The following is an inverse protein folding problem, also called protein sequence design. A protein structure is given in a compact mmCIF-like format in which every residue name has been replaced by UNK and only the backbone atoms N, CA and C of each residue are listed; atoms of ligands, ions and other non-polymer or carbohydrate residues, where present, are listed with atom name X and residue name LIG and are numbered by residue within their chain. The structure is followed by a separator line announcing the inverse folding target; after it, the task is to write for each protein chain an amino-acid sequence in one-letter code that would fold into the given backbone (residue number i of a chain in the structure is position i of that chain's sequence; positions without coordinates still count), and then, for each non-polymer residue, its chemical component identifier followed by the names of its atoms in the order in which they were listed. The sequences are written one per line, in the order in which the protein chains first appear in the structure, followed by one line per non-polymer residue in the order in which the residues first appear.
data_IF_907725830226
#
_entry.id   IF_907725830226
#
_cell.length_a   1.000
_cell.length_b   1.000
_cell.length_c   1.000
_cell.angle_alpha   90.00
_cell.angle_beta   90.00
_cell.angle_gamma   90.00
#
_symmetry.space_group_name_H-M   'P 1'
#
loop_
_entity.id
_entity.type
_entity.pdbx_description
1 polymer ?
#
# COMPACT_ATOMS: atom_id res chain seq x y z
N UNK A 1 -36.70 -26.88 36.45
CA UNK A 1 -36.13 -26.68 35.11
C UNK A 1 -35.96 -25.56 34.83
N UNK A 2 -35.07 -24.66 35.36
CA UNK A 2 -34.87 -23.25 34.40
C UNK A 2 -33.76 -23.48 33.09
N UNK A 3 -34.63 -22.78 31.76
CA UNK A 3 -34.34 -22.46 30.97
C UNK A 3 -32.40 -22.13 30.40
N UNK A 4 -31.72 -22.70 29.74
CA UNK A 4 -30.45 -22.51 29.23
C UNK A 4 -30.85 -21.64 28.41
N UNK A 5 -30.57 -20.59 28.53
CA UNK A 5 -30.47 -19.03 27.23
C UNK A 5 -29.31 -19.22 26.70
N UNK A 6 -28.71 -20.37 25.98
CA UNK A 6 -27.94 -19.68 25.12
C UNK A 6 -27.59 -18.02 24.72
N UNK A 7 -26.89 -17.23 25.06
CA UNK A 7 -26.39 -16.20 24.77
C UNK A 7 -25.49 -16.63 23.32
N UNK A 8 -26.15 -16.34 22.09
CA UNK A 8 -25.54 -15.76 21.26
C UNK A 8 -23.72 -14.97 21.20
N UNK A 9 -23.19 -15.66 21.31
CA UNK A 9 -21.82 -14.62 20.80
C UNK A 9 -21.82 -13.79 19.56
N UNK A 10 -22.30 -12.70 19.61
CA UNK A 10 -22.40 -11.49 18.44
C UNK A 10 -20.56 -11.80 17.96
N UNK A 11 -20.19 -12.13 16.50
CA UNK A 11 -18.99 -12.76 16.43
C UNK A 11 -18.32 -11.51 16.15
N UNK A 12 -17.22 -10.78 17.35
CA UNK A 12 -16.67 -9.27 17.32
C UNK A 12 -16.18 -8.86 16.07
N UNK A 13 -15.79 -7.71 15.59
CA UNK A 13 -15.40 -7.36 14.28
C UNK A 13 -13.79 -7.35 14.63
N UNK A 14 -13.09 -7.85 13.62
CA UNK A 14 -11.73 -8.37 13.63
C UNK A 14 -11.22 -6.98 12.19
N UNK A 15 -11.01 -6.26 12.83
CA UNK A 15 -9.94 -5.15 11.86
C UNK A 15 -9.09 -5.64 10.98
N UNK A 16 -8.46 -6.59 11.01
CA UNK A 16 -7.67 -7.22 10.39
C UNK A 16 -8.04 -8.11 9.15
N UNK A 17 -9.45 -8.69 9.43
CA UNK A 17 -10.40 -9.78 8.57
C UNK A 17 -10.75 -8.80 6.99
N UNK A 18 -11.01 -7.50 7.22
CA UNK A 18 -11.53 -7.03 6.05
C UNK A 18 -11.06 -6.65 4.86
N UNK A 19 -9.42 -6.89 5.29
CA UNK A 19 -8.27 -6.37 4.12
C UNK A 19 -8.33 -8.10 3.90
N UNK A 20 -8.27 -9.01 4.18
CA UNK A 20 -7.74 -10.20 3.94
C UNK A 20 -8.66 -11.16 2.89
N UNK A 21 -9.95 -10.54 2.87
CA UNK A 21 -11.02 -11.41 2.17
C UNK A 21 -11.45 -10.83 1.00
N UNK A 22 -10.53 -10.27 0.12
CA UNK A 22 -10.68 -9.27 -1.27
C UNK A 22 -9.81 -10.45 -2.29
N UNK A 23 -9.17 -11.39 -2.12
CA UNK A 23 -8.22 -11.81 -3.31
C UNK A 23 -8.41 -13.35 -3.62
N UNK A 24 -9.78 -13.66 -4.43
CA UNK A 24 -10.01 -15.02 -4.62
C UNK A 24 -10.55 -15.19 -5.60
N UNK A 25 -10.43 -15.05 -6.76
CA UNK A 25 -10.60 -15.83 -8.06
C UNK A 25 -10.04 -15.68 -9.35
N UNK A 26 -9.26 -16.20 -9.81
CA UNK A 26 -9.34 -16.41 -11.67
C UNK A 26 -7.90 -17.50 -11.86
N UNK A 27 -8.13 -18.62 -12.57
CA UNK A 27 -7.64 -19.20 -13.18
C UNK A 27 -7.21 -19.27 -14.71
N UNK A 28 -6.00 -19.70 -14.54
CA UNK A 28 -4.95 -19.53 -16.07
C UNK A 28 -5.29 -21.22 -17.21
N UNK A 29 -5.22 -20.73 -18.24
CA UNK A 29 -4.53 -21.76 -19.37
C UNK A 29 -3.58 -20.72 -20.61
N UNK A 30 -2.69 -21.37 -20.66
CA UNK A 30 -0.82 -21.47 -20.99
C UNK A 30 -1.13 -21.95 -22.60
N UNK A 31 -0.36 -20.76 -23.41
CA UNK A 31 0.38 -20.87 -24.08
C UNK A 31 1.70 -20.17 -24.93
N UNK A 32 2.69 -20.89 -25.46
CA UNK A 32 4.14 -20.85 -25.68
C UNK A 32 4.32 -19.84 -26.97
N UNK A 33 5.63 -18.79 -26.40
CA UNK A 33 6.04 -17.47 -27.35
C UNK A 33 6.61 -18.24 -28.32
N UNK A 34 6.78 -17.36 -29.05
CA UNK A 34 7.66 -16.93 -30.31
C UNK A 34 7.44 -15.50 -30.84
N UNK A 35 9.04 -15.14 -31.21
CA UNK A 35 9.52 -13.73 -31.33
C UNK A 35 8.54 -12.69 -32.13
N UNK A 36 7.37 -11.88 -31.39
CA UNK A 36 6.52 -11.01 -31.92
C UNK A 36 6.97 -9.64 -30.99
N UNK A 37 6.93 -8.40 -32.33
CA UNK A 37 6.77 -6.85 -32.01
C UNK A 37 5.55 -7.21 -31.68
N UNK A 38 5.20 -6.61 -30.30
CA UNK A 38 3.79 -5.78 -30.30
C UNK A 38 2.87 -5.08 -31.72
N UNK A 39 2.29 -5.82 -32.27
CA UNK A 39 1.56 -5.39 -32.71
C UNK A 39 -0.06 -4.70 -32.41
N UNK A 40 0.54 -2.95 -32.05
CA UNK A 40 -0.80 -2.14 -31.52
C UNK A 40 -1.03 -1.43 -32.73
N UNK A 41 -1.57 -1.89 -33.82
CA UNK A 41 -2.14 -1.57 -35.09
C UNK A 41 -3.63 -1.52 -34.47
N UNK A 42 -4.19 -0.11 -34.08
CA UNK A 42 -5.15 0.80 -34.24
C UNK A 42 -4.59 2.00 -34.35
N UNK A 43 -4.66 1.72 -35.91
CA UNK A 43 -4.79 3.82 -36.97
C UNK A 43 -5.57 4.45 -36.35
N UNK A 44 -7.09 3.87 -35.43
CA UNK A 44 -7.62 5.42 -34.97
C UNK A 44 -7.27 5.82 -33.90
N UNK A 45 -6.59 5.30 -32.85
CA UNK A 45 -6.07 6.28 -31.82
C UNK A 45 -4.86 6.90 -31.91
N UNK A 46 -4.18 6.67 -33.02
CA UNK A 46 -2.70 7.47 -33.01
C UNK A 46 -2.39 9.29 -33.31
N UNK A 47 -2.96 9.79 -32.12
CA UNK A 47 -2.76 10.85 -32.14
C UNK A 47 -1.11 11.46 -32.60
N UNK A 48 -0.83 12.20 -33.53
CA UNK A 48 0.08 12.73 -33.54
C UNK A 48 0.38 14.05 -33.23
N UNK A 49 0.63 14.00 -31.68
CA UNK A 49 0.34 15.30 -30.98
C UNK A 49 1.64 16.05 -31.53
N UNK A 50 1.32 17.06 -32.12
CA UNK A 50 2.45 17.94 -32.23
C UNK A 50 2.45 18.91 -31.18
N UNK A 51 3.46 18.91 -30.53
CA UNK A 51 3.88 19.99 -29.55
C UNK A 51 4.13 20.97 -29.87
N UNK A 52 4.24 22.36 -29.26
CA UNK A 52 3.88 23.23 -29.74
C UNK A 52 6.05 23.65 -29.60
N UNK A 53 5.95 23.73 -30.54
CA UNK A 53 7.47 23.72 -30.67
C UNK A 53 7.68 25.47 -31.03
N UNK A 54 8.16 25.92 -29.47
CA UNK A 54 8.89 27.11 -29.42
C UNK A 54 10.25 26.47 -28.90
N UNK A 55 11.18 25.12 -29.48
CA UNK A 55 12.52 24.82 -29.83
C UNK A 55 12.89 25.32 -30.70
N UNK A 56 14.11 25.66 -30.83
CA UNK A 56 14.94 25.62 -31.88
C UNK A 56 15.38 24.50 -32.76
N UNK A 57 15.66 24.93 -34.19
CA UNK A 57 16.15 23.75 -35.29
C UNK A 57 17.00 23.02 -35.05
N UNK A 58 17.35 23.02 -33.63
CA UNK A 58 18.81 22.19 -33.27
C UNK A 58 18.37 20.97 -32.15
N UNK A 59 16.72 20.63 -31.70
CA UNK A 59 16.57 19.93 -30.73
C UNK A 59 17.13 18.08 -31.01
N UNK A 60 17.73 17.86 -30.10
CA UNK A 60 18.35 16.56 -30.41
C UNK A 60 16.86 16.22 -30.01
N UNK A 61 17.36 14.56 -30.76
CA UNK A 61 16.28 13.78 -30.72
C UNK A 61 15.76 12.89 -29.05
N UNK A 62 17.04 12.74 -28.43
CA UNK A 62 16.73 12.49 -27.19
C UNK A 62 15.95 12.94 -26.42
N UNK A 63 16.54 14.77 -26.55
CA UNK A 63 15.72 15.91 -25.96
C UNK A 63 13.93 15.96 -26.20
N UNK A 64 13.90 15.35 -27.43
CA UNK A 64 12.16 15.58 -27.78
C UNK A 64 11.28 13.96 -27.15
N UNK A 65 12.35 13.19 -27.06
CA UNK A 65 12.23 12.26 -26.41
C UNK A 65 11.83 11.90 -25.27
N UNK A 66 12.74 12.72 -23.86
CA UNK A 66 12.52 12.72 -23.10
C UNK A 66 11.24 14.42 -22.87
N UNK A 67 11.08 15.12 -23.30
CA UNK A 67 9.97 16.21 -23.37
C UNK A 67 8.25 15.01 -23.87
N UNK A 68 8.21 14.23 -24.65
CA UNK A 68 7.23 13.44 -24.40
C UNK A 68 6.92 12.57 -23.18
N UNK A 69 7.92 12.29 -22.80
CA UNK A 69 7.90 11.07 -22.01
C UNK A 69 7.56 12.09 -20.22
N UNK A 70 8.25 13.05 -19.86
CA UNK A 70 7.83 13.72 -19.05
C UNK A 70 6.52 14.51 -19.18
N UNK A 71 6.32 14.89 -20.09
CA UNK A 71 4.79 14.85 -20.16
C UNK A 71 3.83 13.78 -20.04
N UNK A 72 4.21 12.60 -20.22
CA UNK A 72 3.11 11.67 -20.05
C UNK A 72 3.51 11.48 -18.77
N UNK A 73 4.55 11.41 -17.80
CA UNK A 73 4.80 11.29 -16.48
C UNK A 73 3.39 12.35 -15.71
N UNK A 74 3.59 14.00 -16.08
CA UNK A 74 3.14 14.90 -15.58
C UNK A 74 1.20 14.43 -15.89
N UNK A 75 1.05 13.76 -16.85
CA UNK A 75 -0.37 13.55 -17.00
C UNK A 75 -0.64 12.55 -16.01
N UNK A 76 0.39 11.30 -15.91
CA UNK A 76 0.03 10.26 -15.11
C UNK A 76 -0.43 10.73 -13.56
N UNK A 77 0.71 11.94 -12.87
CA UNK A 77 0.59 12.24 -11.78
C UNK A 77 -0.79 13.55 -11.45
N UNK A 78 -1.06 13.86 -12.70
CA UNK A 78 -2.39 14.72 -12.62
C UNK A 78 -3.61 14.33 -12.55
N UNK A 79 -3.41 12.83 -13.21
CA UNK A 79 -5.15 12.37 -12.66
C UNK A 79 -5.11 12.15 -14.50
N UNK A 80 -5.00 12.49 -15.79
CA UNK A 80 -5.52 11.79 -16.68
C UNK A 80 -4.70 10.83 -17.31
N UNK A 81 -5.20 9.43 -16.77
CA UNK A 81 -4.94 8.35 -17.15
C UNK A 81 -4.76 8.40 -18.88
N UNK A 82 -6.11 8.39 -19.83
CA UNK A 82 -5.96 8.59 -20.70
C UNK A 82 -5.22 9.13 -21.96
N UNK A 83 -4.73 10.15 -21.56
CA UNK A 83 -4.23 11.05 -21.90
C UNK A 83 -2.38 10.74 -21.38
N UNK A 84 -2.34 10.41 -20.58
CA UNK A 84 -1.22 10.04 -20.41
C UNK A 84 -0.42 8.58 -21.00
N UNK A 85 -1.62 7.27 -21.61
CA UNK A 85 -1.80 6.18 -22.17
C UNK A 85 -1.32 6.83 -23.61
N UNK A 86 -1.76 7.89 -23.53
CA UNK A 86 -1.74 8.46 -25.47
C UNK A 86 -0.32 8.90 -25.69
N UNK A 87 0.51 9.84 -24.43
CA UNK A 87 1.89 9.63 -24.67
C UNK A 87 2.53 8.90 -24.77
N UNK A 88 2.70 8.06 -23.26
CA UNK A 88 3.46 6.55 -23.79
C UNK A 88 3.52 5.80 -24.57
N UNK A 89 2.08 5.94 -25.11
CA UNK A 89 2.22 5.18 -26.64
C UNK A 89 2.89 6.00 -27.68
N UNK A 90 2.88 7.04 -27.68
CA UNK A 90 3.67 7.63 -28.57
C UNK A 90 5.18 7.99 -27.93
N UNK A 91 5.07 8.18 -26.98
CA UNK A 91 6.93 7.54 -26.45
C UNK A 91 7.59 6.21 -26.86
N UNK A 92 7.04 5.28 -26.84
CA UNK A 92 7.23 3.48 -27.01
C UNK A 92 7.45 3.81 -28.90
N UNK A 93 6.58 4.72 -29.46
CA UNK A 93 6.63 4.47 -31.23
C UNK A 93 7.54 4.82 -31.52
N UNK A 94 8.34 6.18 -31.00
CA UNK A 94 9.44 6.76 -31.20
C UNK A 94 10.75 6.46 -30.75
N UNK A 95 10.85 5.89 -29.68
CA UNK A 95 11.54 4.72 -29.29
C UNK A 95 12.14 3.52 -30.30
N UNK A 96 10.64 3.47 -31.09
CA UNK A 96 10.94 2.08 -31.93
C UNK A 96 11.52 2.65 -33.07
N UNK A 97 11.30 3.48 -33.16
CA UNK A 97 11.75 4.54 -34.60
C UNK A 97 13.04 4.95 -34.20
N UNK A 98 13.56 5.01 -33.56
CA UNK A 98 15.03 5.53 -33.39
C UNK A 98 15.91 4.62 -32.78
N UNK A 99 15.56 2.55 -32.40
CA UNK A 99 15.82 1.64 -32.68
C UNK A 99 16.00 1.59 -33.68
N UNK A 100 15.05 1.23 -34.73
CA UNK A 100 15.19 0.78 -36.04
C UNK A 100 16.29 1.69 -37.26
N UNK A 101 16.12 2.79 -36.97
CA UNK A 101 17.36 3.74 -37.83
C UNK A 101 18.80 3.29 -37.06
N UNK A 102 18.59 3.32 -35.73
CA UNK A 102 20.00 2.81 -35.24
C UNK A 102 20.61 1.80 -35.94
N UNK A 103 19.99 -0.07 -35.50
CA UNK A 103 20.09 -1.17 -36.32
C UNK A 103 20.16 -0.78 -37.50
N UNK A 104 19.45 -0.35 -38.60
CA UNK A 104 19.82 -0.07 -39.93
C UNK A 104 21.64 0.56 -40.06
N UNK A 105 21.33 1.59 -39.56
CA UNK A 105 22.80 2.06 -39.11
C UNK A 105 24.29 0.90 -39.34
N UNK A 106 24.07 0.19 -38.12
CA UNK A 106 24.75 -0.84 -37.69
C UNK A 106 25.18 -2.17 -38.69
N UNK A 107 23.60 -2.17 -39.49
CA UNK A 107 23.76 -3.28 -40.13
C UNK A 107 24.64 -2.65 -41.40
N UNK A 108 24.35 -1.42 -41.99
CA UNK A 108 25.13 -0.85 -42.98
C UNK A 108 26.50 -0.63 -42.34
N UNK A 109 27.13 -0.99 -41.78
CA UNK A 109 28.63 -0.83 -41.29
C UNK A 109 28.89 0.54 -41.16
N UNK A 110 28.00 1.23 -40.89
CA UNK A 110 27.97 2.61 -40.28
C UNK A 110 28.32 2.94 -38.63
N UNK A 111 29.29 3.85 -38.54
CA UNK A 111 29.68 4.11 -36.70
C UNK A 111 28.27 4.72 -36.44
N UNK A 112 27.86 3.69 -35.79
CA UNK A 112 26.05 4.12 -35.11
C UNK A 112 26.45 4.79 -33.27
N UNK A 113 25.69 5.73 -33.54
CA UNK A 113 25.89 6.56 -32.19
C UNK A 113 25.57 5.59 -31.37
N UNK A 114 26.41 5.03 -30.20
CA UNK A 114 25.98 4.29 -29.10
C UNK A 114 24.73 4.73 -28.68
N UNK A 115 23.53 4.37 -28.45
CA UNK A 115 22.44 4.14 -27.74
C UNK A 115 23.14 4.58 -25.96
N UNK A 116 22.55 5.94 -25.44
CA UNK A 116 22.81 6.28 -24.03
C UNK A 116 21.69 5.68 -23.48
N UNK A 117 22.37 5.43 -21.97
CA UNK A 117 21.36 4.56 -20.68
C UNK A 117 19.93 5.24 -20.73
N UNK A 118 19.89 6.25 -20.71
CA UNK A 118 18.72 6.96 -20.12
C UNK A 118 17.42 6.88 -21.41
N UNK A 119 18.47 6.81 -22.90
CA UNK A 119 16.78 5.86 -24.04
C UNK A 119 16.49 4.35 -23.01
N UNK A 120 17.02 3.68 -23.04
CA UNK A 120 16.50 2.44 -22.44
C UNK A 120 15.40 2.68 -20.81
N UNK A 121 16.24 3.33 -20.55
CA UNK A 121 15.67 4.14 -19.02
C UNK A 121 14.01 4.31 -19.65
N UNK A 122 13.63 5.50 -20.44
CA UNK A 122 12.86 5.59 -20.76
C UNK A 122 11.66 4.82 -21.39
N UNK A 123 12.49 4.02 -22.40
CA UNK A 123 11.96 3.16 -22.75
C UNK A 123 10.97 2.25 -22.06
N UNK A 124 12.13 1.69 -21.36
CA UNK A 124 11.73 0.26 -20.39
C UNK A 124 10.44 1.01 -19.29
N UNK A 125 10.48 2.42 -18.49
CA UNK A 125 9.38 2.80 -17.93
C UNK A 125 8.40 3.26 -18.46
N UNK A 126 8.43 3.87 -19.69
CA UNK A 126 7.12 3.87 -20.67
C UNK A 126 6.33 2.90 -20.66
N UNK A 127 6.94 1.27 -21.50
CA UNK A 127 6.30 -0.04 -21.06
C UNK A 127 5.85 -0.38 -19.82
N UNK A 128 6.43 -0.21 -18.81
CA UNK A 128 6.19 -0.57 -17.74
C UNK A 128 5.10 0.43 -17.48
N UNK A 129 4.64 1.66 -17.79
CA UNK A 129 3.36 2.36 -17.07
C UNK A 129 2.48 1.89 -17.66
N UNK A 130 2.43 1.66 -18.91
CA UNK A 130 1.39 1.01 -20.07
C UNK A 130 0.62 -0.18 -19.43
N UNK A 131 1.83 -1.26 -18.93
CA UNK A 131 1.44 -2.03 -18.26
C UNK A 131 0.80 -1.95 -16.95
N UNK A 132 1.09 -1.41 -16.29
CA UNK A 132 -0.33 -0.79 -14.89
C UNK A 132 -1.30 -0.14 -15.62
N UNK A 133 -1.60 0.41 -16.20
CA UNK A 133 -2.47 1.16 -17.12
C UNK A 133 -3.31 0.34 -17.79
N UNK A 134 -2.94 -0.60 -17.96
CA UNK A 134 -3.82 -1.55 -19.33
C UNK A 134 -4.33 -2.10 -18.49
N UNK A 135 -4.98 -2.42 -16.92
CA UNK A 135 -5.72 -3.11 -16.27
C UNK A 135 -7.26 -3.72 -16.97
N UNK A 136 -7.53 -3.25 -17.88
CA UNK A 136 -8.73 -2.86 -17.78
C UNK A 136 -9.75 -3.92 -19.51
N UNK A 137 -8.27 -3.32 -20.23
CA UNK A 137 -9.15 -3.85 -21.87
C UNK A 137 -7.44 -5.04 -22.48
N UNK A 138 -6.32 -4.80 -22.23
CA UNK A 138 -5.16 -5.59 -22.66
C UNK A 138 -4.82 -6.54 -21.57
N UNK A 139 -5.45 -7.08 -20.56
CA UNK A 139 -4.84 -8.36 -19.69
C UNK A 139 -3.66 -9.02 -20.43
N UNK A 140 -3.74 -9.58 -21.30
CA UNK A 140 -3.52 -10.15 -22.44
C UNK A 140 -1.78 -10.11 -22.89
N UNK A 141 -1.94 -8.56 -22.99
CA UNK A 141 -0.59 -8.05 -23.31
C UNK A 141 0.15 -7.50 -21.93
N UNK A 142 -0.72 -6.66 -21.04
CA UNK A 142 0.17 -6.31 -19.69
C UNK A 142 1.54 -7.09 -19.77
N UNK A 143 1.95 -8.30 -19.57
CA UNK A 143 2.80 -9.21 -19.57
C UNK A 143 4.06 -9.32 -20.92
N UNK A 144 3.33 -8.89 -21.71
CA UNK A 144 4.44 -8.89 -22.88
C UNK A 144 4.99 -7.41 -22.77
N UNK A 145 4.23 -6.61 -22.09
CA UNK A 145 5.05 -5.10 -22.12
C UNK A 145 5.88 -5.42 -20.56
N UNK A 146 5.10 -6.48 -19.84
CA UNK A 146 6.38 -6.09 -18.44
C UNK A 146 7.75 -6.97 -18.86
N UNK A 147 7.49 -7.82 -20.13
CA UNK A 147 8.68 -8.66 -20.15
C UNK A 147 9.44 -7.85 -21.11
N UNK A 148 9.04 -6.89 -21.71
CA UNK A 148 10.01 -6.03 -22.77
C UNK A 148 10.60 -4.87 -21.88
N UNK A 149 9.81 -4.42 -21.07
CA UNK A 149 10.31 -3.35 -20.18
C UNK A 149 11.36 -3.77 -19.42
N UNK A 150 11.26 -5.03 -18.76
CA UNK A 150 12.43 -5.69 -17.81
C UNK A 150 13.91 -5.51 -19.14
N UNK A 151 13.07 -6.17 -20.39
CA UNK A 151 14.76 -6.58 -21.20
C UNK A 151 14.93 -4.68 -21.38
N UNK A 152 14.63 -3.94 -21.72
CA UNK A 152 14.64 -2.64 -21.52
C UNK A 152 15.75 -1.92 -20.73
N UNK A 153 15.13 -2.26 -19.70
CA UNK A 153 15.80 -1.95 -18.02
C UNK A 153 17.08 -2.21 -18.06
N UNK A 154 16.58 -3.84 -18.34
CA UNK A 154 18.42 -4.26 -18.26
C UNK A 154 19.70 -3.76 -19.17
N UNK A 155 18.82 -3.56 -20.22
CA UNK A 155 19.73 -2.44 -21.40
C UNK A 155 20.24 -1.35 -20.76
N UNK A 156 19.52 -0.85 -19.87
CA UNK A 156 19.73 0.19 -19.70
C UNK A 156 20.87 0.40 -18.89
N UNK A 157 20.60 -1.11 -17.62
CA UNK A 157 21.32 -0.92 -16.37
C UNK A 157 22.41 -1.83 -16.86
N UNK A 158 22.92 -2.71 -17.81
CA UNK A 158 24.22 -3.07 -18.87
C UNK A 158 24.74 -1.64 -18.94
N UNK A 159 24.68 -0.75 -19.44
CA UNK A 159 24.84 0.49 -20.35
C UNK A 159 25.52 1.80 -19.06
N UNK A 160 24.78 1.85 -18.11
CA UNK A 160 25.04 2.90 -16.84
C UNK A 160 26.34 2.33 -16.43
N UNK A 161 26.87 3.63 -15.94
CA UNK A 161 28.07 3.30 -14.98
C UNK A 161 27.75 3.51 -13.21
N UNK A 162 26.27 3.80 -12.97
CA UNK A 162 25.87 3.69 -12.24
C UNK A 162 26.15 4.96 -10.82
N UNK A 163 26.42 5.69 -11.74
CA UNK A 163 26.45 7.40 -11.60
C UNK A 163 25.59 8.03 -11.66
N UNK A 164 24.78 7.79 -12.62
CA UNK A 164 23.82 8.36 -12.98
C UNK A 164 22.63 8.55 -12.36
N UNK A 165 22.11 10.05 -12.15
CA UNK A 165 20.66 10.13 -11.06
C UNK A 165 20.18 9.55 -11.50
N UNK A 166 19.39 8.85 -12.21
CA UNK A 166 18.36 8.05 -12.53
C UNK A 166 18.64 6.79 -12.44
N UNK A 167 19.66 6.04 -11.90
CA UNK A 167 20.13 4.68 -11.47
C UNK A 167 19.16 3.79 -10.91
N UNK A 168 18.79 4.58 -9.65
CA UNK A 168 17.81 3.80 -8.81
C UNK A 168 16.68 3.43 -9.06
N UNK A 169 16.12 4.33 -10.21
CA UNK A 169 14.88 3.99 -11.02
C UNK A 169 14.60 3.11 -11.68
N UNK A 170 16.42 2.42 -12.46
CA UNK A 170 15.83 1.72 -13.17
C UNK A 170 16.20 0.20 -12.38
N UNK A 171 17.12 0.15 -10.80
CA UNK A 171 16.77 -0.44 -10.40
C UNK A 171 15.38 -0.78 -9.19
N UNK A 172 14.64 0.09 -9.44
CA UNK A 172 13.63 0.09 -8.69
C UNK A 172 12.67 -0.43 -9.52
N UNK A 173 12.61 0.05 -11.08
CA UNK A 173 11.31 -0.28 -11.76
C UNK A 173 11.56 -1.47 -12.09
N UNK A 174 12.97 -2.37 -12.42
CA UNK A 174 13.53 -3.90 -12.09
C UNK A 174 13.04 -4.81 -11.26
N UNK A 175 13.14 -4.65 -9.90
CA UNK A 175 12.68 -4.58 -8.70
C UNK A 175 10.59 -4.89 -8.71
N UNK A 176 10.03 -3.92 -9.15
CA UNK A 176 8.66 -3.76 -9.44
C UNK A 176 8.59 -5.02 -10.48
N UNK A 177 9.36 -5.00 -11.44
CA UNK A 177 8.92 -6.03 -12.48
C UNK A 177 9.02 -7.52 -12.04
N UNK A 178 10.19 -7.74 -11.37
CA UNK A 178 10.00 -8.59 -10.51
C UNK A 178 9.19 -9.21 -10.09
N UNK A 179 8.71 -8.77 -9.03
CA UNK A 179 7.76 -8.93 -8.07
C UNK A 179 6.38 -9.31 -8.77
N UNK A 180 5.83 -8.30 -9.50
CA UNK A 180 4.90 -8.53 -10.73
C UNK A 180 4.77 -9.58 -11.71
N UNK A 181 6.17 -10.37 -11.84
CA UNK A 181 6.08 -11.34 -12.80
C UNK A 181 6.22 -12.88 -12.20
N UNK A 182 6.49 -12.42 -10.81
CA UNK A 182 6.40 -13.14 -9.41
C UNK A 182 5.39 -13.48 -8.73
N UNK A 183 4.22 -13.49 -8.89
CA UNK A 183 2.79 -13.33 -9.06
C UNK A 183 2.11 -13.52 -9.99
N UNK A 184 2.53 -13.76 -11.12
CA UNK A 184 1.73 -14.39 -12.16
C UNK A 184 2.10 -15.61 -11.79
N UNK A 185 3.07 -16.51 -11.49
CA UNK A 185 3.71 -17.59 -11.58
C UNK A 185 3.25 -18.62 -10.36
N UNK A 186 3.12 -18.51 -9.46
CA UNK A 186 2.89 -18.83 -8.00
C UNK A 186 1.30 -20.46 -7.94
N UNK A 187 1.57 -21.40 -8.58
CA UNK A 187 0.28 -21.71 -8.60
C UNK A 187 0.90 -23.10 -8.71
N UNK A 188 2.26 -23.87 -8.62
CA UNK A 188 2.93 -25.04 -8.48
C UNK A 188 4.45 -24.85 -7.55
N UNK A 189 3.51 -26.02 -6.72
CA UNK A 189 5.19 -26.46 -5.34
C UNK A 189 6.52 -26.47 -6.08
N UNK A 190 7.02 -26.64 -7.63
CA UNK A 190 8.08 -27.13 -7.91
C UNK A 190 8.47 -25.29 -8.28
N UNK A 191 7.41 -24.57 -8.60
CA UNK A 191 7.43 -22.89 -8.31
C UNK A 191 7.92 -22.23 -7.11
N UNK A 192 8.11 -23.13 -6.05
CA UNK A 192 7.75 -21.92 -4.73
C UNK A 192 9.72 -22.33 -4.86
N UNK A 193 10.56 -22.68 -5.16
CA UNK A 193 12.12 -22.62 -4.30
C UNK A 193 12.55 -21.29 -6.09
N UNK A 194 12.02 -21.44 -6.98
CA UNK A 194 12.34 -21.00 -8.08
C UNK A 194 11.55 -19.24 -7.59
N UNK A 195 10.33 -18.95 -7.39
CA UNK A 195 9.76 -18.23 -6.83
C UNK A 195 10.58 -17.16 -5.47
N UNK A 196 11.17 -18.12 -4.52
CA UNK A 196 12.02 -17.45 -3.40
C UNK A 196 13.99 -16.82 -4.32
N UNK A 197 14.30 -17.30 -5.32
CA UNK A 197 14.90 -17.01 -5.85
C UNK A 197 14.91 -16.02 -6.53
N UNK A 198 14.10 -15.70 -6.74
CA UNK A 198 13.61 -14.80 -7.96
C UNK A 198 12.63 -13.46 -7.07
N UNK A 199 12.27 -13.70 -5.88
CA UNK A 199 12.04 -12.79 -4.79
C UNK A 199 13.51 -11.99 -4.00
N UNK A 200 14.25 -13.36 -4.29
CA UNK A 200 15.68 -12.52 -3.75
C UNK A 200 15.97 -11.87 -4.75
N UNK A 201 15.96 -11.97 -5.59
CA UNK A 201 16.67 -11.04 -6.80
C UNK A 201 16.44 -9.60 -7.10
N UNK A 202 14.80 -9.53 -6.64
CA UNK A 202 13.73 -8.36 -6.71
C UNK A 202 14.86 -7.75 -5.28
N UNK A 203 14.55 -8.33 -3.94
CA UNK A 203 15.06 -7.43 -3.11
C UNK A 203 16.68 -7.10 -3.52
N UNK A 204 17.51 -7.77 -4.06
CA UNK A 204 18.76 -7.25 -4.52
C UNK A 204 18.76 -6.06 -5.25
N UNK A 205 17.58 -5.91 -6.12
CA UNK A 205 17.52 -5.03 -6.82
C UNK A 205 16.95 -3.92 -6.05
N UNK A 206 16.11 -3.86 -5.34
CA UNK A 206 16.21 -2.92 -4.26
C UNK A 206 17.04 -2.26 -3.33
N UNK A 207 17.81 -3.36 -3.02
CA UNK A 207 18.75 -2.92 -2.68
C UNK A 207 20.30 -1.93 -3.75
N UNK A 208 20.25 -2.28 -4.86
CA UNK A 208 20.85 -1.77 -5.81
C UNK A 208 20.28 -0.11 -5.63
N UNK A 209 18.96 0.12 -5.59
CA UNK A 209 18.10 1.05 -6.01
C UNK A 209 18.54 2.15 -4.93
N UNK A 210 18.63 1.21 -3.61
CA UNK A 210 19.06 2.73 -2.48
C UNK A 210 20.69 2.80 -2.94
N UNK A 211 21.26 1.75 -2.83
CA UNK A 211 22.57 2.40 -3.16
C UNK A 211 23.27 3.71 -4.21
N UNK A 212 22.18 3.15 -5.11
CA UNK A 212 22.33 4.38 -6.17
C UNK A 212 21.98 5.70 -5.61
N UNK A 213 20.42 5.55 -4.94
CA UNK A 213 20.11 7.05 -3.96
C UNK A 213 21.37 7.92 -3.52
N UNK A 214 22.67 7.23 -3.54
CA UNK A 214 23.81 7.95 -2.92
C UNK A 214 23.97 9.03 -3.85
N UNK A 215 23.90 8.86 -4.84
CA UNK A 215 24.08 10.31 -6.09
C UNK A 215 22.97 11.33 -6.02
N UNK A 216 21.89 11.19 -4.88
CA UNK A 216 20.58 12.09 -5.32
C UNK A 216 20.87 13.12 -3.51
N UNK A 217 20.13 14.03 -3.66
CA UNK A 217 20.20 14.81 -2.47
C UNK A 217 20.06 13.80 -1.47
N UNK A 218 20.17 14.42 -0.17
CA UNK A 218 19.83 13.21 0.97
C UNK A 218 18.70 13.62 1.51
N UNK A 219 17.54 14.43 1.26
CA UNK A 219 16.44 14.75 1.75
C UNK A 219 15.57 13.71 0.30
N UNK A 220 15.59 14.02 -0.90
CA UNK A 220 15.55 13.15 -1.99
C UNK A 220 15.41 11.65 -1.78
N UNK A 221 16.87 11.07 -1.02
CA UNK A 221 17.62 9.79 -1.17
C UNK A 221 16.36 9.56 -0.09
N UNK A 222 16.06 10.08 1.39
CA UNK A 222 15.40 9.41 2.28
C UNK A 222 13.80 9.60 1.96
N UNK A 223 12.84 10.10 1.24
CA UNK A 223 12.04 10.21 0.51
C UNK A 223 11.79 8.85 -0.23
N UNK A 224 12.51 9.01 -1.21
CA UNK A 224 12.48 7.72 -2.32
C UNK A 224 12.66 6.14 -1.40
N UNK A 225 13.29 6.15 -0.25
CA UNK A 225 13.86 5.73 0.74
C UNK A 225 12.41 4.87 1.41
N UNK A 226 12.03 5.79 1.40
CA UNK A 226 10.64 5.40 2.55
C UNK A 226 9.11 5.07 1.20
N UNK A 227 9.36 5.58 0.27
CA UNK A 227 8.55 5.10 -0.97
C UNK A 227 8.94 3.62 -1.03
N UNK A 228 9.76 2.97 -1.44
CA UNK A 228 10.37 2.04 -1.90
C UNK A 228 10.18 1.22 -0.34
N UNK A 229 10.36 1.15 0.73
CA UNK A 229 9.77 0.48 1.71
C UNK A 229 8.00 0.55 2.00
N UNK A 230 7.39 1.66 1.62
CA UNK A 230 5.97 1.47 1.94
C UNK A 230 5.75 1.32 0.70
N UNK A 231 6.35 0.42 -0.87
CA UNK A 231 5.73 -0.38 -1.55
C UNK A 231 5.81 -2.02 -1.20
N UNK A 232 7.16 -1.87 -0.68
CA UNK A 232 7.17 -3.23 -0.47
C UNK A 232 6.48 -4.02 0.80
N UNK A 233 6.06 -3.09 1.98
CA UNK A 233 5.18 -3.16 2.49
C UNK A 233 3.52 -3.78 2.06
N UNK A 234 3.56 -2.88 1.03
CA UNK A 234 1.90 -3.48 0.93
C UNK A 234 1.89 -4.32 -0.14
N UNK A 235 3.23 -4.86 -0.48
CA UNK A 235 3.18 -6.33 -1.60
C UNK A 235 3.32 -7.42 -0.18
N UNK A 236 4.31 -6.67 0.51
CA UNK A 236 3.72 -8.05 1.65
C UNK A 236 2.19 -8.18 2.21
N UNK A 237 1.46 -7.07 2.36
CA UNK A 237 0.15 -7.21 2.78
C UNK A 237 -0.85 -7.78 1.68
N UNK A 238 -0.39 -7.59 0.61
CA UNK A 238 -1.58 -7.98 -0.24
C UNK A 238 -1.45 -9.43 -0.56
N UNK A 239 -0.74 -10.12 0.36
CA UNK A 239 -0.65 -11.95 0.40
C UNK A 239 -0.18 -12.72 -1.42
N UNK A 240 0.19 -11.68 -2.05
CA UNK A 240 0.47 -12.34 -3.45
C UNK A 240 1.55 -13.11 -3.66
N UNK A 241 2.37 -13.02 -2.29
CA UNK A 241 3.55 -14.29 -2.58
C UNK A 241 3.63 -15.22 -1.02
N UNK A 242 2.36 -15.40 -0.41
CA UNK A 242 1.93 -16.42 0.24
C UNK A 242 3.09 -15.86 1.71
N UNK A 243 2.55 -16.32 2.75
CA UNK A 243 3.01 -16.42 3.94
C UNK A 243 4.60 -16.20 4.12
N UNK A 244 5.69 -17.07 3.44
CA UNK A 244 7.04 -16.97 3.15
C UNK A 244 7.20 -15.89 2.75
N UNK A 245 7.20 -15.35 1.37
CA UNK A 245 7.56 -14.41 0.75
C UNK A 245 7.08 -13.17 1.50
N UNK A 246 5.49 -12.81 2.47
CA UNK A 246 5.29 -12.02 3.05
C UNK A 246 6.30 -11.89 3.97
N UNK A 247 6.46 -12.52 4.81
CA UNK A 247 8.09 -12.64 5.88
C UNK A 247 9.15 -12.56 5.19
N UNK A 248 10.09 -12.77 4.35
CA UNK A 248 10.74 -12.25 3.51
C UNK A 248 11.06 -10.35 3.18
N UNK A 249 9.73 -10.10 2.59
CA UNK A 249 9.47 -8.71 2.45
C UNK A 249 9.52 -8.24 3.52
N UNK A 250 8.55 -8.68 5.07
CA UNK A 250 8.86 -7.92 6.00
C UNK A 250 10.29 -7.86 6.77
N UNK A 251 11.14 -8.94 6.65
CA UNK A 251 12.55 -9.00 7.13
C UNK A 251 13.59 -7.65 6.64
N UNK A 252 13.24 -7.61 5.12
CA UNK A 252 13.57 -6.81 4.21
C UNK A 252 13.55 -4.97 5.11
N UNK A 253 11.83 -4.96 5.00
CA UNK A 253 11.80 -3.40 5.49
C UNK A 253 11.93 -3.33 6.51
N UNK A 254 11.48 -4.02 7.98
CA UNK A 254 12.48 -3.87 9.25
C UNK A 254 13.97 -3.35 8.85
N UNK A 255 14.63 -4.37 8.81
CA UNK A 255 16.32 -4.18 8.13
C UNK A 255 16.54 -2.38 7.73
N UNK A 256 15.99 -2.07 7.37
CA UNK A 256 15.89 -0.61 6.32
C UNK A 256 15.31 0.67 6.74
N UNK A 257 14.27 0.05 7.78
CA UNK A 257 13.56 0.72 8.63
C UNK A 257 14.74 1.21 10.10
N UNK A 258 15.30 -0.07 10.21
CA UNK A 258 16.15 0.11 11.87
C UNK A 258 17.33 0.76 11.47
N UNK A 259 17.83 0.50 9.77
CA UNK A 259 19.19 1.67 9.35
C UNK A 259 18.93 3.22 9.24
N UNK A 260 17.79 3.60 9.08
CA UNK A 260 17.42 4.67 9.44
C UNK A 260 17.83 5.23 10.53
N UNK A 261 18.53 6.33 10.69
CA UNK A 261 17.93 6.90 11.94
C UNK A 261 16.60 7.33 13.17
N UNK A 262 17.06 7.15 14.05
CA UNK A 262 16.00 7.29 14.96
C UNK A 262 15.54 8.87 14.72
N UNK A 263 14.08 9.11 14.64
CA UNK A 263 13.07 10.28 14.29
C UNK A 263 13.26 11.06 15.22
N UNK A 264 13.77 12.38 14.94
CA UNK A 264 13.87 13.07 15.92
C UNK A 264 12.30 14.46 15.67
N UNK A 265 12.38 15.05 16.37
CA UNK A 265 10.65 15.74 16.02
C UNK A 265 10.88 16.86 15.58
N UNK A 266 12.20 17.16 15.38
CA UNK A 266 12.63 18.19 13.85
C UNK A 266 12.69 17.54 12.36
N UNK A 267 12.65 16.66 12.52
CA UNK A 267 12.56 15.46 10.98
C UNK A 267 11.18 15.38 10.70
N UNK A 268 11.59 15.87 9.25
CA UNK A 268 10.04 16.15 8.39
C UNK A 268 9.50 14.72 8.18
N UNK A 269 10.68 13.78 8.07
CA UNK A 269 9.68 12.42 7.57
C UNK A 269 9.45 11.80 8.76
N UNK A 270 9.67 12.19 10.22
CA UNK A 270 9.53 11.77 11.55
C UNK A 270 8.08 10.66 12.11
N UNK A 271 6.99 11.45 11.33
CA UNK A 271 5.88 11.06 10.97
C UNK A 271 5.65 9.33 10.33
N UNK A 272 6.36 9.48 9.21
CA UNK A 272 6.86 8.71 8.02
C UNK A 272 6.88 7.40 8.47
N UNK A 273 8.51 7.76 8.95
CA UNK A 273 9.17 6.74 9.61
C UNK A 273 8.42 5.70 10.41
N UNK A 274 7.94 6.48 11.70
CA UNK A 274 7.00 6.03 12.83
C UNK A 274 5.68 5.39 11.86
N UNK A 275 5.18 5.88 11.63
CA UNK A 275 3.93 4.86 10.43
C UNK A 275 4.58 3.70 9.92
N UNK A 276 5.90 3.81 8.93
CA UNK A 276 5.80 2.30 8.24
C UNK A 276 6.55 1.15 9.29
N UNK A 277 7.17 1.83 10.41
CA UNK A 277 7.44 1.04 11.45
C UNK A 277 6.08 0.30 12.09
N UNK A 278 5.23 1.14 12.53
CA UNK A 278 4.37 0.41 13.03
C UNK A 278 3.41 -0.62 12.03
N UNK A 279 3.14 0.23 10.83
CA UNK A 279 2.68 -0.71 9.97
C UNK A 279 3.48 -2.38 9.48
N UNK A 280 4.56 -2.41 9.91
CA UNK A 280 5.19 -3.10 9.88
C UNK A 280 4.65 -4.34 10.84
N UNK A 281 4.84 -3.93 12.13
CA UNK A 281 4.50 -4.33 13.21
C UNK A 281 3.73 -4.96 13.32
N UNK A 282 1.92 -4.11 12.63
CA UNK A 282 0.72 -4.52 12.44
C UNK A 282 0.69 -5.99 11.27
N UNK A 283 1.15 -5.52 10.05
CA UNK A 283 1.36 -6.82 9.00
C UNK A 283 1.82 -7.90 9.70
N UNK A 284 3.03 -7.81 10.69
CA UNK A 284 3.42 -9.27 11.92
C UNK A 284 1.96 -10.06 12.26
N UNK A 285 1.88 -8.72 13.05
CA UNK A 285 0.47 -9.18 14.14
C UNK A 285 -0.77 -9.69 13.14
N UNK A 286 -0.72 -9.49 11.84
CA UNK A 286 -1.98 -9.58 11.16
C UNK A 286 -1.37 -11.18 10.26
N UNK A 287 -0.40 -11.90 10.58
CA UNK A 287 0.06 -13.01 10.11
C UNK A 287 -0.22 -13.75 10.94
N UNK A 288 0.43 -13.96 12.92
CA UNK A 288 -0.19 -14.72 13.84
C UNK A 288 -1.95 -14.46 14.33
N UNK A 289 -2.25 -13.36 13.64
CA UNK A 289 -3.70 -14.06 13.80
C UNK A 289 -4.06 -14.56 12.81
N UNK A 290 -3.71 -14.87 11.46
CA UNK A 290 -3.79 -15.60 10.19
C UNK A 290 -3.87 -17.06 10.68
N UNK A 291 -3.28 -17.57 11.78
CA UNK A 291 -2.93 -18.68 12.41
C UNK A 291 -3.73 -19.05 12.88
N UNK A 292 -4.76 -18.53 13.61
CA UNK A 292 -5.91 -18.97 14.24
C UNK A 292 -6.39 -20.24 13.59
N UNK A 293 -6.45 -21.25 14.40
CA UNK A 293 -7.23 -22.08 13.96
C UNK A 293 -8.80 -22.51 14.15
N UNK A 294 -9.42 -23.98 13.81
CA UNK A 294 -10.57 -23.71 14.13
C UNK A 294 -11.05 -23.73 15.98
N UNK A 295 -10.09 -23.73 16.85
CA UNK A 295 -10.33 -23.49 18.33
C UNK A 295 -10.48 -22.25 18.53
N UNK A 296 -10.11 -21.11 17.35
CA UNK A 296 -10.50 -19.70 18.26
C UNK A 296 -9.38 -19.32 19.35
N UNK A 297 -8.64 -19.76 19.31
CA UNK A 297 -6.95 -19.78 20.23
C UNK A 297 -5.85 -18.92 19.77
N UNK A 298 -5.78 -18.07 19.71
CA UNK A 298 -4.66 -16.75 19.46
C UNK A 298 -3.07 -18.20 19.65
N UNK A 299 -2.54 -18.81 18.73
CA UNK A 299 -1.18 -19.59 19.06
C UNK A 299 0.07 -19.03 20.01
N UNK A 300 0.45 -17.25 19.50
CA UNK A 300 1.22 -16.36 20.00
C UNK A 300 0.23 -15.61 20.55
N UNK A 301 -0.47 -15.24 21.80
CA UNK A 301 -1.25 -14.03 22.52
C UNK A 301 -0.39 -13.00 23.05
N UNK A 302 0.88 -13.27 23.49
CA UNK A 302 1.59 -12.48 23.89
C UNK A 302 2.62 -12.01 23.01
N UNK A 303 3.44 -12.66 21.95
CA UNK A 303 3.98 -11.90 20.74
C UNK A 303 2.87 -11.10 20.57
N UNK A 304 1.62 -11.35 20.11
CA UNK A 304 0.48 -10.38 19.29
C UNK A 304 0.32 -8.81 19.75
N UNK A 305 0.21 -9.19 21.19
CA UNK A 305 -0.44 -8.32 22.07
C UNK A 305 0.77 -7.39 21.95
N UNK A 306 2.22 -7.73 22.03
CA UNK A 306 3.40 -7.12 22.22
C UNK A 306 3.68 -6.25 21.34
N UNK A 307 3.83 -6.90 20.13
CA UNK A 307 3.84 -6.09 18.65
C UNK A 307 2.62 -5.23 18.75
N UNK A 308 1.41 -5.51 18.57
CA UNK A 308 0.74 -4.16 18.94
C UNK A 308 0.69 -3.03 19.71
N UNK A 309 1.37 -3.47 20.75
CA UNK A 309 1.10 -2.12 21.51
C UNK A 309 2.53 -1.56 21.38
N UNK A 310 3.63 -2.42 20.52
CA UNK A 310 4.79 -1.38 19.98
C UNK A 310 4.43 -0.43 18.80
N UNK A 311 3.28 -1.29 18.11
CA UNK A 311 2.84 -0.55 17.12
C UNK A 311 2.08 0.83 17.29
N UNK A 312 1.16 0.48 18.65
CA UNK A 312 0.20 1.88 19.24
C UNK A 312 1.32 2.72 19.91
N UNK A 313 2.30 2.52 20.70
CA UNK A 313 3.35 3.59 20.76
C UNK A 313 4.05 4.45 19.93
N UNK A 314 4.13 4.12 18.36
CA UNK A 314 4.73 4.56 17.69
C UNK A 314 3.69 5.58 17.09
N UNK A 315 2.42 5.02 17.20
CA UNK A 315 1.04 6.05 16.32
C UNK A 315 0.66 7.05 17.58
N UNK A 316 1.64 7.15 18.55
CA UNK A 316 0.54 8.17 19.69
C UNK A 316 0.07 9.61 19.17
N UNK A 317 1.39 9.92 18.30
CA UNK A 317 1.01 11.63 17.51
C UNK A 317 0.76 11.14 16.14
N UNK A 318 -0.02 10.06 15.73
CA UNK A 318 -0.68 10.12 14.15
C UNK A 318 -1.51 11.64 13.94
N UNK A 319 -1.36 12.20 12.95
CA UNK A 319 -2.43 13.15 12.27
C UNK A 319 -2.88 12.79 11.45
N UNK A 320 -1.94 11.64 10.43
CA UNK A 320 -2.41 11.50 9.07
C UNK A 320 -3.30 10.14 8.74
N UNK A 321 -4.40 10.33 7.65
CA UNK A 321 -5.60 9.73 7.91
C UNK A 321 -5.45 7.91 7.89
N UNK A 322 -3.86 7.42 7.35
CA UNK A 322 -3.66 6.70 7.04
C UNK A 322 -3.29 6.07 8.21
N UNK A 323 -2.31 6.85 8.97
CA UNK A 323 -1.53 6.63 10.77
C UNK A 323 -2.97 6.60 11.63
N UNK A 324 -4.19 7.13 11.07
CA UNK A 324 -5.00 7.24 12.54
C UNK A 324 -5.64 5.68 12.11
N UNK A 325 -6.12 5.11 10.87
CA UNK A 325 -6.42 4.51 10.38
C UNK A 325 -5.95 2.87 10.98
N UNK A 326 -4.95 3.36 11.09
CA UNK A 326 -4.02 1.74 11.45
C UNK A 326 -4.09 1.74 13.02
N UNK A 327 -3.89 2.82 13.95
CA UNK A 327 -4.25 3.51 14.78
C UNK A 327 -5.46 2.79 15.50
N UNK A 328 -6.14 3.18 14.91
CA UNK A 328 -7.81 2.50 15.28
C UNK A 328 -7.85 1.05 14.68
N UNK A 329 -7.16 0.57 13.96
CA UNK A 329 -7.13 -1.08 13.90
C UNK A 329 -6.45 -1.62 14.87
N UNK A 330 -5.21 -1.02 15.37
CA UNK A 330 -4.55 -1.26 16.30
C UNK A 330 -4.79 -1.44 17.81
N UNK A 331 -5.54 -0.75 18.04
CA UNK A 331 -6.83 -0.41 19.30
C UNK A 331 -7.77 -1.86 19.63
N UNK A 332 -8.69 -1.22 18.42
CA UNK A 332 -9.82 -2.50 18.22
C UNK A 332 -9.19 -3.91 18.03
N UNK A 333 -7.51 -4.38 17.94
CA UNK A 333 -7.47 -5.36 17.90
C UNK A 333 -6.60 -5.84 19.16
N UNK A 334 -6.00 -4.74 19.78
CA UNK A 334 -5.70 -5.08 21.45
C UNK A 334 -6.76 -5.36 22.09
N UNK A 335 -7.82 -4.23 21.75
CA UNK A 335 -9.48 -4.39 22.54
C UNK A 335 -9.88 -6.11 22.42
N UNK A 336 -9.87 -6.64 21.49
CA UNK A 336 -10.52 -7.58 21.01
C UNK A 336 -9.79 -9.22 22.02
N UNK A 337 -8.18 -8.82 22.66
CA UNK A 337 -7.70 -9.60 23.17
C UNK A 337 -7.61 -9.64 24.38
N UNK A 338 -8.14 -8.40 25.01
CA UNK A 338 -7.52 -7.46 26.43
C UNK A 338 -9.20 -8.55 27.28
N UNK A 339 -8.67 -9.26 28.21
CA UNK A 339 -9.80 -9.89 29.08
C UNK A 339 -10.32 -8.48 30.00
N UNK A 340 -9.54 -7.63 31.05
CA UNK A 340 -9.89 -6.95 31.65
C UNK A 340 -11.29 -6.11 30.89
N UNK A 341 -12.77 -5.92 31.14
CA UNK A 341 -13.65 -5.05 30.91
C UNK A 341 -13.50 -3.27 30.58
N UNK A 342 -13.06 -2.88 31.86
CA UNK A 342 -13.17 -1.83 31.54
C UNK A 342 -11.57 -0.93 30.36
N UNK A 343 -10.56 -1.66 30.28
CA UNK A 343 -9.50 -1.66 29.88
C UNK A 343 -9.94 -2.02 28.08
N UNK A 344 -10.58 -2.95 28.07
CA UNK A 344 -11.67 -3.36 26.95
C UNK A 344 -12.26 -2.55 26.20
N UNK A 345 -13.19 -1.54 27.02
CA UNK A 345 -13.82 -0.82 26.24
C UNK A 345 -13.06 0.72 26.31
N UNK A 346 -12.29 0.96 27.32
CA UNK A 346 -10.97 1.98 26.77
C UNK A 346 -10.80 1.98 25.48
N UNK A 347 -10.17 1.01 24.94
CA UNK A 347 -9.64 0.48 23.79
C UNK A 347 -10.12 0.84 23.14
N UNK A 348 -11.28 0.23 22.57
CA UNK A 348 -12.54 0.40 21.68
C UNK A 348 -12.94 1.95 21.38
N UNK A 349 -13.10 2.45 22.42
CA UNK A 349 -13.37 4.00 22.44
C UNK A 349 -12.30 4.75 22.05
N UNK A 350 -11.02 4.44 22.15
CA UNK A 350 -9.99 5.41 21.45
C UNK A 350 -9.91 4.73 19.73
N UNK A 351 -10.13 3.42 19.47
CA UNK A 351 -10.24 2.85 17.98
C UNK A 351 -11.99 3.69 17.66
N UNK A 352 -12.77 4.00 18.35
CA UNK A 352 -13.74 5.07 17.71
C UNK A 352 -13.94 6.18 16.99
N UNK A 353 -12.64 6.75 18.20
CA UNK A 353 -12.14 8.31 18.16
C UNK A 353 -11.50 8.35 16.84
N UNK A 354 -10.79 7.53 16.36
CA UNK A 354 -9.95 7.88 15.43
C UNK A 354 -10.32 7.29 13.83
N UNK A 355 -11.58 6.60 14.19
CA UNK A 355 -12.02 6.01 13.17
C UNK A 355 -13.08 6.77 12.44
N UNK A 356 -13.62 8.01 13.42
CA UNK A 356 -14.68 9.27 13.48
C UNK A 356 -13.64 10.00 12.60
N UNK A 357 -12.58 10.37 13.06
CA UNK A 357 -11.60 11.54 12.20
C UNK A 357 -10.91 10.63 10.99
N UNK A 358 -11.29 9.77 10.66
CA UNK A 358 -10.74 9.09 9.21
C UNK A 358 -11.99 9.42 8.42
N UNK A 359 -13.04 8.73 9.22
CA UNK A 359 -14.74 9.45 8.32
C UNK A 359 -15.15 10.91 8.09
N UNK A 360 -14.49 11.66 8.64
CA UNK A 360 -14.78 12.94 8.87
C UNK A 360 -13.60 13.76 7.72
N UNK A 361 -12.66 13.19 7.27
CA UNK A 361 -11.58 12.96 6.22
C UNK A 361 -12.06 12.10 4.84
N UNK A 362 -12.96 11.09 4.85
CA UNK A 362 -13.22 10.27 3.70
C UNK A 362 -13.64 9.21 4.04
N UNK A 363 -14.12 8.39 2.83
CA UNK A 363 -14.74 7.06 3.28
C UNK A 363 -14.20 5.76 4.17
N UNK A 364 -14.67 5.54 5.15
CA UNK A 364 -14.46 4.25 6.15
C UNK A 364 -14.97 2.68 5.38
N UNK A 365 -14.18 1.60 5.29
CA UNK A 365 -14.84 0.62 5.10
C UNK A 365 -16.16 0.21 5.72
N UNK A 366 -17.29 -0.39 4.82
CA UNK A 366 -18.52 -0.96 5.60
C UNK A 366 -18.52 -1.56 7.14
N UNK A 367 -17.29 -1.89 7.08
CA UNK A 367 -17.13 -3.18 8.16
C UNK A 367 -16.81 -2.26 9.39
N UNK A 368 -16.13 -1.36 9.44
CA UNK A 368 -15.47 -0.68 10.17
C UNK A 368 -16.71 0.88 10.98
N UNK A 369 -17.30 0.91 10.25
CA UNK A 369 -18.44 1.93 9.88
C UNK A 369 -19.39 0.66 10.63
N UNK A 370 -19.40 0.00 10.40
CA UNK A 370 -20.56 -0.69 11.33
C UNK A 370 -20.46 -1.12 12.81
N UNK A 371 -18.78 -1.44 13.06
CA UNK A 371 -18.49 -1.31 14.25
C UNK A 371 -18.87 -0.29 15.15
N UNK A 372 -18.96 1.07 14.56
CA UNK A 372 -18.88 2.38 15.12
C UNK A 372 -20.21 2.34 15.31
N UNK A 373 -21.15 1.98 14.80
CA UNK A 373 -22.97 1.89 14.84
C UNK A 373 -23.15 0.88 15.78
N UNK A 374 -22.83 -0.16 16.41
CA UNK A 374 -22.94 -1.05 16.90
C UNK A 374 -22.45 -0.89 18.14
N UNK A 375 -21.27 -0.38 19.10
CA UNK A 375 -20.68 0.14 19.49
C UNK A 375 -21.72 1.28 20.47
N UNK A 376 -22.06 2.58 19.41
CA UNK A 376 -22.91 3.59 20.15
C UNK A 376 -24.40 3.04 20.30
N UNK A 377 -24.61 2.09 19.71
CA UNK A 377 -25.98 1.56 20.36
C UNK A 377 -25.64 1.26 21.45
N UNK A 378 -24.71 0.23 21.75
CA UNK A 378 -24.54 -0.69 22.84
C UNK A 378 -24.74 0.55 23.83
N UNK A 379 -23.79 1.44 24.30
CA UNK A 379 -23.19 2.47 24.79
C UNK A 379 -24.61 3.09 25.35
N UNK A 380 -25.99 3.37 24.17
CA UNK A 380 -27.33 3.88 24.33
C UNK A 380 -28.04 3.39 25.38
N UNK A 381 -28.19 2.02 25.09
CA UNK A 381 -29.46 1.18 25.94
C UNK A 381 -28.43 1.12 26.92
N UNK A 382 -27.19 1.35 27.59
CA UNK A 382 -27.09 0.71 29.06
C UNK A 382 -27.32 2.27 29.90
N UNK A 383 -27.38 3.29 29.65
CA UNK A 383 -27.79 4.68 30.10
C UNK A 383 -29.23 4.47 29.99
N UNK A 384 -30.20 4.41 29.30
CA UNK A 384 -31.50 4.06 29.42
C UNK A 384 -32.37 2.97 30.21
N UNK A 385 -31.46 1.92 31.10
CA UNK A 385 -32.01 0.50 31.97
C UNK A 385 -31.78 1.93 33.60
N UNK A 386 -30.56 2.30 33.32
CA UNK A 386 -30.63 2.88 34.63
C UNK A 386 -32.15 4.18 35.42
N UNK A 387 -32.54 4.08 34.48
CA UNK A 387 -33.51 5.63 34.49
C UNK A 387 -35.18 4.70 35.08
N UNK A 388 -34.93 3.35 34.57
CA UNK A 388 -36.15 2.62 35.13
C UNK A 388 -36.89 1.98 36.49
N UNK A 389 -36.07 2.05 37.31
CA UNK A 389 -36.04 1.44 38.38
C UNK A 389 -36.29 3.07 39.89
N UNK A 390 -36.39 4.21 39.12
CA UNK A 390 -36.87 4.83 40.32
C UNK A 390 -37.99 5.30 40.55
N UNK A 391 -38.90 5.08 41.77
CA UNK A 391 -40.00 5.10 42.44
C UNK A 391 -41.36 3.73 42.31
N UNK A 392 -41.32 3.06 42.84
CA UNK A 392 -42.62 2.89 43.38
C UNK A 392 -42.35 2.06 45.01
N UNK A 393 -42.10 2.75 45.82
CA UNK A 393 -42.08 2.59 47.22
C UNK A 393 -43.22 2.90 47.82
N UNK A 394 -44.54 2.87 48.13
CA UNK A 394 -45.38 3.46 48.14
C UNK A 394 -45.20 3.80 50.41
N UNK A 395 -45.64 5.27 50.48
CA UNK A 395 -46.12 5.28 51.78
C UNK A 395 -47.18 6.08 51.77
N UNK A 396 -48.28 5.50 52.42
CA UNK A 396 -49.56 6.37 52.70
C UNK A 396 -49.77 6.87 54.09
N UNK A 397 -50.31 7.68 54.11
CA UNK A 397 -51.00 8.07 55.32
C UNK A 397 -50.35 9.20 55.58
N UNK A 398 -50.99 10.38 56.66
CA UNK A 398 -52.23 11.00 56.47
C UNK A 398 -52.32 12.04 57.59
N UNK A 399 -53.09 13.60 57.14
CA UNK A 399 -53.56 14.38 57.99
C UNK A 399 -52.93 15.46 58.59
N UNK A 400 -53.79 16.00 58.92
CA UNK A 400 -53.89 17.17 60.10
C UNK A 400 -53.05 18.87 60.46
N UNK A 401 -53.33 19.30 59.74
CA UNK A 401 -53.67 21.10 60.21
C UNK A 401 -53.35 21.47 61.47
N UNK A 402 -53.16 22.75 61.82
CA UNK A 402 -52.96 23.72 62.94
C UNK A 402 -51.25 23.78 63.55
N UNK A 403 -51.38 25.19 63.09
CA UNK A 403 -51.21 26.19 63.73
C UNK A 403 -50.19 27.00 64.61
N UNK A 404 -49.76 28.41 64.39
CA UNK A 404 -49.04 29.15 65.54
C UNK A 404 -48.36 29.30 65.97
N UNK A 405 -48.13 30.60 66.18
CA UNK A 405 -46.87 31.11 67.02
C UNK A 405 -45.89 30.89 66.31
N UNK A 406 -44.62 32.36 65.79
CA UNK A 406 -44.52 33.95 66.88
C UNK A 406 -43.57 32.82 67.95
N UNK A 407 -41.91 33.36 67.71
CA UNK A 407 -41.31 35.04 68.18
C UNK A 407 -39.63 34.82 68.10
N UNK A 408 -38.96 35.44 67.17
CA UNK A 408 -38.22 36.84 67.99
C UNK A 408 -36.78 36.11 68.60
N UNK A 409 -35.60 36.41 67.83
CA UNK A 409 -34.29 36.64 68.73
C UNK A 409 -33.66 35.59 69.21
N UNK A 410 -32.39 35.56 68.91
CA UNK A 410 -31.10 35.60 69.52
C UNK A 410 -30.34 35.52 68.34
#
# INVERSE_FOLDING_TARGET
MPGNSETQKKKRPMGLKARAASSKKQKSDGVELTEQVVNDFDEENTATIMLKNDLEEDANEMDELEGIFDSAMEELSGGDPERAITLLRGTIHECDRILRVHDRDVEAGVEAIEIEPRFYYIYGTALFSISELSATELEDQRWEYLELSQHRLEQAKEAMTGKEPFAWRVYDSLAKIGLDLLSRKMSDEEAKEEAALKLAAAMSKFDSALDALVNVDAEQAKSETLSIVEMVQSLADSSCLGEAGSATLMDWTEAKLAALPEPTAEDEHAAEIRYLRARALWIRASVLLGQMDETDEMPDKGAFQQLLNEASDLLVEAESRDALLLRGEVQLNLGNVQEDGDEQDRLYRLAIKDFKLVQANGELSEELTQFIEDFEQDDNDEDDVSDANGDNDGVGASDDNSDDEMEEDE
#
